data_IF_780639616777
#
_entry.id   IF_780639616777
#
_cell.length_a   1.000
_cell.length_b   1.000
_cell.length_c   1.000
_cell.angle_alpha   90.00
_cell.angle_beta   90.00
_cell.angle_gamma   90.00
#
_symmetry.space_group_name_H-M   'P 1'
#
loop_
_entity.id
_entity.type
_entity.pdbx_description
1 polymer ?
#
# COMPACT_ATOMS: atom_id res chain seq x y z
N UNK A 1 17.12 -26.25 31.05
CA UNK A 1 15.86 -27.35 30.72
C UNK A 1 16.12 -27.26 28.99
N UNK A 2 16.18 -28.16 28.33
CA UNK A 2 16.11 -27.48 27.10
C UNK A 2 14.13 -27.44 26.56
N UNK A 3 14.09 -26.78 26.15
CA UNK A 3 11.89 -26.89 25.84
C UNK A 3 11.70 -28.15 24.77
N UNK A 4 10.58 -28.99 25.25
CA UNK A 4 10.57 -29.75 25.01
C UNK A 4 9.92 -29.67 23.45
N UNK A 5 9.86 -30.54 22.24
CA UNK A 5 9.20 -29.95 20.65
C UNK A 5 8.02 -30.45 20.67
N UNK A 6 7.09 -30.16 21.95
CA UNK A 6 5.91 -30.31 22.11
C UNK A 6 5.75 -28.93 22.30
N UNK A 7 6.18 -28.21 23.58
CA UNK A 7 6.48 -27.19 23.78
C UNK A 7 6.41 -25.90 22.89
N UNK A 8 7.74 -26.25 21.83
CA UNK A 8 8.12 -25.56 20.60
C UNK A 8 6.78 -25.23 19.73
N UNK A 9 6.04 -26.58 19.55
CA UNK A 9 4.83 -26.12 18.52
C UNK A 9 3.67 -25.29 19.10
N UNK A 10 3.61 -26.01 20.47
CA UNK A 10 2.26 -25.09 20.79
C UNK A 10 2.54 -23.47 20.82
N UNK A 11 4.08 -22.66 21.22
CA UNK A 11 4.52 -21.44 20.95
C UNK A 11 4.03 -21.56 19.23
N UNK A 12 4.33 -22.00 18.97
CA UNK A 12 4.83 -21.13 17.21
C UNK A 12 2.92 -21.13 17.08
N UNK A 13 2.31 -22.25 17.35
CA UNK A 13 0.45 -22.39 16.69
C UNK A 13 -0.10 -21.11 17.43
N UNK A 14 0.89 -20.44 18.64
CA UNK A 14 0.22 -19.35 19.65
C UNK A 14 0.91 -18.22 19.17
N UNK A 15 1.78 -18.48 18.63
CA UNK A 15 2.55 -17.11 17.57
C UNK A 15 1.49 -16.84 16.20
N UNK A 16 0.98 -18.26 15.40
CA UNK A 16 0.33 -17.80 14.37
C UNK A 16 -1.23 -17.08 14.67
N UNK A 17 -1.58 -17.70 15.69
CA UNK A 17 -2.93 -17.36 15.95
C UNK A 17 -3.30 -16.02 16.68
N UNK A 18 -2.41 -15.40 17.37
CA UNK A 18 -1.98 -14.32 18.06
C UNK A 18 -1.69 -13.35 17.26
N UNK A 19 -1.12 -13.64 15.91
CA UNK A 19 -0.80 -13.25 14.73
C UNK A 19 -1.81 -12.40 13.41
N UNK A 20 -2.64 -13.57 13.84
CA UNK A 20 -3.87 -13.39 12.86
C UNK A 20 -5.20 -12.60 13.72
N UNK A 21 -4.97 -12.41 14.89
CA UNK A 21 -6.00 -11.64 15.53
C UNK A 21 -5.60 -10.07 15.22
N UNK A 22 -4.73 -9.33 15.18
CA UNK A 22 -4.73 -7.63 14.59
C UNK A 22 -4.50 -7.84 13.17
N UNK A 23 -4.81 -8.97 12.22
CA UNK A 23 -5.08 -8.97 10.82
C UNK A 23 -6.43 -9.15 10.45
N UNK A 24 -6.98 -9.68 11.54
CA UNK A 24 -8.90 -9.49 11.47
C UNK A 24 -9.49 -8.34 11.58
N UNK A 25 -8.63 -8.04 12.58
CA UNK A 25 -9.52 -5.92 12.96
C UNK A 25 -9.29 -5.24 12.52
N UNK A 26 -7.90 -4.84 11.89
CA UNK A 26 -7.36 -4.06 10.84
C UNK A 26 -8.10 -4.23 9.82
N UNK A 27 -8.64 -5.04 8.66
CA UNK A 27 -9.93 -5.19 8.18
C UNK A 27 -11.31 -4.74 8.27
N UNK A 28 -11.35 -4.77 9.67
CA UNK A 28 -13.14 -4.06 10.52
C UNK A 28 -13.08 -2.79 10.49
N UNK A 29 -11.90 -2.52 11.00
CA UNK A 29 -12.08 -0.89 11.51
C UNK A 29 -11.84 -0.21 10.23
N UNK A 30 -10.91 -0.27 8.81
CA UNK A 30 -11.25 -0.50 7.64
C UNK A 30 -12.14 -0.69 7.15
N UNK A 31 -13.30 -1.70 7.09
CA UNK A 31 -14.41 -2.23 6.27
C UNK A 31 -15.42 -0.87 6.94
N UNK A 32 -15.72 -1.08 8.67
CA UNK A 32 -16.69 0.42 8.91
C UNK A 32 -16.46 1.46 8.52
N UNK A 33 -15.18 1.75 8.62
CA UNK A 33 -15.20 3.18 7.64
C UNK A 33 -15.41 3.13 6.41
N UNK A 34 -15.18 2.12 5.50
CA UNK A 34 -15.27 1.97 4.02
C UNK A 34 -17.29 1.90 4.04
N UNK A 35 -17.67 1.13 5.41
CA UNK A 35 -19.73 1.47 5.31
C UNK A 35 -20.01 3.00 5.38
N UNK A 36 -19.29 3.71 6.06
CA UNK A 36 -19.63 4.80 5.94
C UNK A 36 -19.36 5.93 4.59
N UNK A 37 -18.57 5.81 4.74
CA UNK A 37 -18.25 7.04 3.79
C UNK A 37 -18.47 6.16 2.31
N UNK A 38 -18.24 5.05 2.19
CA UNK A 38 -18.25 4.13 0.38
C UNK A 38 -16.67 3.55 0.59
N UNK A 39 -16.49 2.43 -0.49
CA UNK A 39 -15.34 2.33 -0.61
C UNK A 39 -14.45 2.54 -1.29
N UNK A 40 -15.62 3.11 -2.71
CA UNK A 40 -15.14 3.81 -3.97
C UNK A 40 -14.38 5.35 -3.03
N UNK A 41 -15.30 6.08 -2.14
CA UNK A 41 -14.85 7.62 -1.27
C UNK A 41 -13.63 7.05 -0.74
N UNK A 42 -13.34 6.28 0.08
CA UNK A 42 -12.53 6.05 0.80
C UNK A 42 -10.79 5.79 -0.14
N UNK A 43 -11.04 5.19 -1.36
CA UNK A 43 -9.88 4.82 -2.16
C UNK A 43 -10.14 5.95 -2.66
N UNK A 44 -10.29 6.93 -3.31
CA UNK A 44 -10.34 8.63 -3.85
C UNK A 44 -9.35 9.29 -2.46
N UNK A 45 -9.81 8.72 -1.06
CA UNK A 45 -8.95 9.73 -0.12
C UNK A 45 -7.73 9.38 -0.19
N UNK A 46 -7.71 8.19 -0.27
CA UNK A 46 -6.26 7.29 0.27
C UNK A 46 -5.20 7.91 -0.73
N UNK A 47 -5.89 7.75 -2.09
CA UNK A 47 -5.44 8.26 -3.17
C UNK A 47 -4.87 9.59 -3.45
N UNK A 48 -5.53 10.35 -3.35
CA UNK A 48 -5.19 11.79 -2.87
C UNK A 48 -4.17 12.03 -1.94
N UNK A 49 -4.31 11.49 -0.60
CA UNK A 49 -3.62 11.56 0.30
C UNK A 49 -1.98 11.27 -0.49
N UNK A 50 -1.72 9.86 -0.85
CA UNK A 50 -1.05 9.56 -1.71
C UNK A 50 0.06 10.91 -2.81
N UNK A 51 -1.36 11.34 -3.71
CA UNK A 51 -0.80 12.29 -4.48
C UNK A 51 -0.47 13.76 -3.97
N UNK A 52 -0.90 14.21 -2.68
CA UNK A 52 0.12 14.81 -1.94
C UNK A 52 0.91 15.04 -1.19
N UNK A 53 1.22 13.78 -0.77
CA UNK A 53 2.18 13.05 -0.36
C UNK A 53 3.67 13.32 -1.45
N UNK A 54 3.45 12.63 -2.27
CA UNK A 54 4.21 12.94 -3.38
C UNK A 54 4.67 14.04 -4.30
N UNK A 55 3.05 14.71 -4.09
CA UNK A 55 3.86 16.18 -4.34
C UNK A 55 4.64 17.23 -3.69
N UNK A 56 4.73 16.79 -2.14
CA UNK A 56 5.44 17.66 -0.81
C UNK A 56 6.76 16.84 -0.93
N UNK A 57 7.11 15.76 -1.45
CA UNK A 57 8.26 15.24 -1.81
C UNK A 57 8.70 16.04 -2.73
N UNK A 58 8.19 15.74 -4.24
CA UNK A 58 9.17 16.58 -5.42
C UNK A 58 9.57 17.76 -5.21
N UNK A 59 8.23 18.43 -4.96
CA UNK A 59 8.69 20.23 -4.32
C UNK A 59 9.66 20.13 -3.23
N UNK A 60 9.80 19.49 -2.24
CA UNK A 60 10.77 19.63 -1.39
C UNK A 60 12.07 18.97 -2.00
N UNK A 61 12.38 18.15 -2.58
CA UNK A 61 13.16 17.76 -3.75
C UNK A 61 14.04 19.01 -4.77
N UNK A 62 13.17 19.74 -4.99
CA UNK A 62 13.02 21.02 -6.28
C UNK A 62 13.97 22.06 -5.15
N UNK A 63 13.50 22.50 -4.43
CA UNK A 63 14.15 23.41 -2.98
C UNK A 63 15.40 22.78 -2.46
N UNK A 64 15.42 21.85 -2.51
CA UNK A 64 16.52 21.13 -1.32
C UNK A 64 16.33 21.02 0.06
N UNK A 65 15.00 20.97 0.49
CA UNK A 65 14.40 21.07 1.66
C UNK A 65 14.37 19.49 2.13
N UNK A 66 14.95 19.24 2.86
CA UNK A 66 15.09 17.37 3.76
C UNK A 66 13.90 18.19 4.27
N UNK A 67 13.35 18.52 5.70
CA UNK A 67 12.30 18.73 6.45
C UNK A 67 10.82 18.51 5.22
N UNK A 68 10.73 18.99 4.32
CA UNK A 68 9.88 18.88 3.42
C UNK A 68 9.77 17.68 2.74
N UNK A 69 10.95 17.12 2.33
CA UNK A 69 10.64 15.75 1.62
C UNK A 69 10.29 14.67 2.85
N UNK A 70 10.81 14.74 3.86
CA UNK A 70 10.68 14.10 5.17
C UNK A 70 8.89 14.24 5.54
N UNK A 71 8.21 15.38 5.79
CA UNK A 71 6.65 15.30 6.12
C UNK A 71 5.79 15.13 4.54
N UNK A 72 6.64 14.86 3.20
CA UNK A 72 6.00 14.17 2.05
C UNK A 72 5.98 12.58 2.65
N UNK A 73 7.29 11.84 2.76
CA UNK A 73 7.57 10.77 3.29
C UNK A 73 6.38 10.11 4.09
N UNK A 74 6.11 11.32 5.48
CA UNK A 74 5.42 10.54 6.04
C UNK A 74 3.95 10.63 5.59
N UNK A 75 3.39 11.51 4.71
CA UNK A 75 2.32 11.47 4.41
C UNK A 75 2.07 10.35 3.29
N UNK A 76 2.70 10.22 2.70
CA UNK A 76 2.77 9.11 1.71
C UNK A 76 2.86 7.57 2.30
N UNK A 77 3.78 7.40 3.14
CA UNK A 77 3.80 6.02 3.79
C UNK A 77 2.52 5.98 4.16
N UNK A 78 2.08 6.76 5.15
CA UNK A 78 0.37 6.69 5.63
C UNK A 78 -0.54 6.29 4.81
N UNK A 79 -0.19 7.06 3.95
CA UNK A 79 -1.81 6.64 3.09
C UNK A 79 -1.57 5.48 1.99
N UNK A 80 -0.02 4.90 1.73
CA UNK A 80 0.22 3.53 1.20
C UNK A 80 -0.04 2.60 2.35
N UNK A 81 0.37 2.20 3.10
CA UNK A 81 -0.26 1.46 4.24
C UNK A 81 -1.55 1.04 4.11
N UNK A 82 -2.18 2.33 4.56
CA UNK A 82 -4.00 2.50 4.31
C UNK A 82 -4.40 1.96 3.55
N UNK A 83 -3.93 2.05 1.86
CA UNK A 83 -4.34 2.16 0.71
C UNK A 83 -4.55 0.33 0.40
N UNK A 84 -3.44 -0.12 0.88
CA UNK A 84 -2.65 -1.62 0.85
C UNK A 84 -3.92 -2.01 1.88
N UNK A 85 -3.81 -2.46 3.06
CA UNK A 85 -4.91 -2.72 3.90
C UNK A 85 -7.08 -2.52 3.43
N UNK A 86 -6.90 -1.56 2.72
CA UNK A 86 -7.95 -1.16 2.03
C UNK A 86 -8.33 -2.41 0.87
N UNK A 87 -6.95 -2.18 -0.28
CA UNK A 87 -7.36 -3.47 -1.64
C UNK A 87 -7.53 -4.85 -0.68
N UNK A 88 -6.50 -5.10 0.13
CA UNK A 88 -6.85 -6.09 0.74
C UNK A 88 -8.34 -7.00 1.35
N UNK A 89 -8.27 -5.92 2.22
CA UNK A 89 -9.73 -6.19 2.64
C UNK A 89 -10.96 -5.97 1.02
N UNK A 90 -11.10 -5.26 0.44
CA UNK A 90 -11.97 -5.07 -0.34
C UNK A 90 -12.00 -6.63 -1.24
N UNK A 91 -10.73 -7.08 -1.75
CA UNK A 91 -10.45 -8.17 -2.58
C UNK A 91 -11.36 -9.63 -1.96
N UNK A 92 -10.88 -9.57 -0.53
CA UNK A 92 -11.67 -10.98 0.52
C UNK A 92 -12.79 -10.72 0.73
N UNK A 93 -13.47 -9.71 0.64
CA UNK A 93 -14.84 -9.06 0.51
C UNK A 93 -15.76 -9.81 -0.72
N UNK A 94 -14.91 -9.14 -2.37
CA UNK A 94 -15.31 -9.23 -3.38
C UNK A 94 -15.27 -10.65 -3.43
N UNK A 95 -14.06 -11.41 -3.36
CA UNK A 95 -14.27 -13.14 -3.40
C UNK A 95 -14.36 -14.06 -2.64
N UNK A 96 -15.40 -13.56 -1.56
CA UNK A 96 -15.93 -14.24 -0.52
C UNK A 96 -16.49 -15.56 -0.70
N UNK A 97 -15.75 -16.89 -0.42
CA UNK A 97 -16.67 -18.26 -0.70
C UNK A 97 -15.66 -18.74 -1.88
N UNK A 98 -15.31 -18.02 -2.79
CA UNK A 98 -14.44 -19.06 -3.81
C UNK A 98 -13.30 -18.23 -4.14
N UNK A 99 -12.06 -18.89 -4.06
CA UNK A 99 -10.79 -18.66 -4.49
C UNK A 99 -10.12 -17.21 -4.18
N UNK A 100 -10.10 -16.64 -2.66
CA UNK A 100 -10.07 -15.77 -1.98
C UNK A 100 -8.14 -15.30 -1.92
N UNK A 101 -7.82 -17.01 -1.50
CA UNK A 101 -6.25 -17.42 -1.71
C UNK A 101 -5.17 -17.35 -2.97
N UNK A 102 -6.19 -17.14 -4.18
CA UNK A 102 -5.80 -16.92 -5.77
C UNK A 102 -5.82 -15.20 -5.38
N UNK A 103 -6.81 -14.41 -5.64
CA UNK A 103 -6.88 -13.30 -5.64
C UNK A 103 -5.69 -12.20 -4.85
N UNK A 104 -5.60 -13.05 -3.95
CA UNK A 104 -4.92 -12.20 -2.54
C UNK A 104 -3.07 -12.33 -3.60
N UNK A 105 -2.87 -13.58 -3.94
CA UNK A 105 -1.59 -13.84 -4.48
C UNK A 105 -1.46 -13.25 -5.66
N UNK A 106 -2.53 -13.67 -6.79
CA UNK A 106 -2.65 -12.62 -7.71
C UNK A 106 -2.19 -11.28 -7.64
N UNK A 107 -2.50 -10.05 -6.45
CA UNK A 107 -2.65 -9.48 -6.17
C UNK A 107 -1.14 -8.97 -5.80
N UNK A 108 -1.02 -9.72 -4.58
CA UNK A 108 0.91 -9.74 -4.55
C UNK A 108 1.78 -9.85 -5.36
N UNK A 109 1.43 -11.30 -6.63
CA UNK A 109 2.25 -10.69 -7.99
C UNK A 109 2.60 -9.97 -8.56
N UNK A 110 1.44 -9.18 -8.93
CA UNK A 110 1.07 -7.64 -9.36
C UNK A 110 2.15 -6.57 -8.79
N UNK A 111 1.70 -6.36 -7.85
CA UNK A 111 2.85 -5.85 -6.52
C UNK A 111 4.25 -5.83 -6.68
N UNK A 112 4.60 -6.99 -6.52
CA UNK A 112 6.22 -7.75 -6.45
C UNK A 112 6.62 -7.24 -8.42
N UNK A 113 5.86 -7.14 -9.16
CA UNK A 113 5.89 -7.52 -10.74
C UNK A 113 6.01 -5.69 -10.67
N UNK A 114 5.54 -4.67 -10.22
CA UNK A 114 5.64 -3.15 -10.15
C UNK A 114 6.90 -2.48 -9.54
N UNK A 115 7.13 -3.53 -8.18
CA UNK A 115 8.48 -3.56 -7.47
C UNK A 115 9.52 -3.88 -8.32
N UNK A 116 9.49 -4.61 -9.23
CA UNK A 116 10.55 -5.34 -10.10
C UNK A 116 10.95 -4.10 -11.07
N UNK A 117 9.86 -3.90 -11.81
CA UNK A 117 10.27 -2.80 -12.77
C UNK A 117 10.41 -1.38 -12.47
N UNK A 118 9.92 -1.11 -11.22
CA UNK A 118 10.69 -0.17 -10.42
C UNK A 118 12.00 -0.27 -9.89
N UNK A 119 12.95 -1.48 -9.81
CA UNK A 119 13.49 -1.58 -9.44
C UNK A 119 15.20 -1.30 -10.77
N UNK A 120 14.10 -1.83 -11.62
CA UNK A 120 14.62 -1.73 -13.20
C UNK A 120 14.73 -0.39 -13.73
N UNK A 121 13.73 -0.06 -13.40
CA UNK A 121 13.87 1.71 -13.97
C UNK A 121 14.71 2.80 -13.46
N UNK A 122 14.44 2.58 -11.98
CA UNK A 122 14.94 3.64 -10.85
C UNK A 122 16.56 4.05 -11.43
N UNK A 123 17.26 2.89 -11.64
CA UNK A 123 18.96 3.22 -12.05
C UNK A 123 18.94 4.08 -12.67
N UNK A 124 17.67 3.34 -14.27
CA UNK A 124 18.08 4.36 -15.59
C UNK A 124 17.15 5.44 -15.88
N UNK A 125 16.60 6.03 -14.88
CA UNK A 125 15.80 7.23 -14.90
C UNK A 125 16.76 7.40 -13.85
N UNK A 126 17.69 7.54 -12.53
CA UNK A 126 18.96 8.74 -12.12
C UNK A 126 19.88 8.81 -13.01
N UNK A 127 20.08 7.50 -13.66
CA UNK A 127 21.53 7.97 -14.76
C UNK A 127 20.98 8.94 -15.72
N UNK A 128 20.25 9.30 -15.76
CA UNK A 128 19.80 10.41 -17.01
C UNK A 128 19.42 11.83 -16.05
N UNK A 129 18.31 11.69 -15.45
CA UNK A 129 17.35 12.76 -15.20
C UNK A 129 17.83 13.04 -13.07
N UNK A 130 18.83 12.05 -12.23
CA UNK A 130 19.16 12.46 -11.09
C UNK A 130 18.02 12.02 -10.17
N UNK A 131 18.07 12.25 -8.98
CA UNK A 131 16.96 12.19 -7.98
C UNK A 131 15.74 13.18 -8.05
N UNK A 132 15.74 13.99 -8.81
CA UNK A 132 14.53 14.76 -8.99
C UNK A 132 13.41 13.90 -10.06
N UNK A 133 13.98 13.24 -11.55
CA UNK A 133 13.43 12.19 -11.81
C UNK A 133 12.75 11.28 -11.70
N UNK A 134 13.32 10.79 -10.46
CA UNK A 134 12.77 9.38 -9.35
C UNK A 134 11.92 9.44 -8.90
N UNK A 135 11.43 11.41 -8.19
CA UNK A 135 10.49 11.96 -7.58
C UNK A 135 9.10 12.20 -8.60
N UNK A 136 9.53 12.38 -9.97
CA UNK A 136 8.58 12.79 -10.77
C UNK A 136 8.10 11.33 -11.54
N UNK A 137 8.79 10.43 -11.79
CA UNK A 137 8.03 9.58 -11.82
C UNK A 137 7.17 8.90 -10.88
N UNK A 138 7.85 9.20 -9.72
CA UNK A 138 6.94 8.41 -8.69
C UNK A 138 5.29 9.46 -8.82
N UNK A 139 5.60 10.96 -9.11
CA UNK A 139 4.06 11.10 -9.24
C UNK A 139 3.17 11.15 -10.09
N UNK A 140 3.98 10.49 -11.39
CA UNK A 140 3.49 10.17 -12.66
C UNK A 140 2.44 8.44 -12.36
N UNK A 141 3.08 7.94 -11.63
CA UNK A 141 2.71 6.47 -10.84
C UNK A 141 1.24 6.72 -9.90
N UNK A 142 1.68 8.00 -9.26
CA UNK A 142 0.61 7.88 -8.27
C UNK A 142 -0.46 8.66 -9.04
N UNK A 143 -0.47 9.79 -9.78
CA UNK A 143 -1.32 10.32 -10.83
C UNK A 143 -2.24 9.32 -11.54
N UNK A 144 -1.59 8.08 -11.73
CA UNK A 144 -1.82 7.59 -12.82
C UNK A 144 -2.98 6.35 -12.07
N UNK A 145 -2.70 6.32 -10.72
CA UNK A 145 -3.47 5.33 -9.70
C UNK A 145 -4.46 6.42 -9.26
N UNK A 146 -4.40 7.44 -9.33
CA UNK A 146 -5.66 8.52 -8.88
C UNK A 146 -6.50 8.79 -10.27
N UNK A 147 -6.37 8.94 -11.24
CA UNK A 147 -6.80 8.43 -12.42
C UNK A 147 -7.54 7.23 -12.82
N UNK A 148 -7.23 5.78 -12.22
CA UNK A 148 -7.58 4.80 -12.35
C UNK A 148 -8.84 4.20 -11.22
N UNK A 149 -8.49 4.97 -10.21
CA UNK A 149 -9.67 4.99 -9.22
C UNK A 149 -10.98 6.04 -9.30
N UNK A 150 -10.51 7.03 -10.05
CA UNK A 150 -11.47 8.00 -10.27
C UNK A 150 -12.41 7.20 -11.37
N UNK A 151 -11.84 6.93 -11.93
CA UNK A 151 -12.46 5.41 -13.44
C UNK A 151 -13.07 4.31 -12.82
N UNK A 152 -12.67 4.02 -11.47
CA UNK A 152 -13.09 2.74 -10.99
C UNK A 152 -14.37 3.24 -10.20
N UNK A 153 -14.16 4.60 -10.00
CA UNK A 153 -15.66 5.27 -8.95
C UNK A 153 -16.67 5.66 -10.15
N UNK A 154 -16.60 5.86 -11.76
CA UNK A 154 -17.80 6.50 -12.43
C UNK A 154 -18.11 5.41 -12.95
N UNK A 155 -17.72 3.49 -12.61
CA UNK A 155 -19.07 3.05 -13.28
C UNK A 155 -19.52 1.85 -11.98
#
# INVERSE_FOLDING_TARGET
>A
SRMTEEEYTYYFNLLYTVYALPNMITPLVLGVSMEWIGIRSMLLLLALLLFIGQLLQCVGTYHLSMGTVLLGRVVYGLGGESMNVAQTTLLAEWFRGHEIAFALGLNLSVARFGSVLNDLLSPGIEAHYGVTGAFVAGLIAVASTVVLTLALCRF
#
